data_IF_711519851436
#
_entry.id   IF_711519851436
#
_cell.length_a   1.000
_cell.length_b   1.000
_cell.length_c   1.000
_cell.angle_alpha   90.00
_cell.angle_beta   90.00
_cell.angle_gamma   90.00
#
_symmetry.space_group_name_H-M   'P 1'
#
loop_
_entity.id
_entity.type
_entity.pdbx_description
1 polymer ?
#
# COMPACT_ATOMS: atom_id res chain seq x y z
N UNK A 1 45.99 65.63 -97.51
CA UNK A 1 44.72 65.97 -97.62
C UNK A 1 43.83 65.05 -96.74
N UNK A 2 43.44 65.34 -95.25
CA UNK A 2 42.52 65.10 -94.25
C UNK A 2 42.82 63.63 -93.51
N UNK A 3 43.53 63.54 -92.38
CA UNK A 3 42.76 64.73 -91.55
C UNK A 3 41.34 64.25 -90.57
N UNK A 4 40.98 63.45 -90.53
CA UNK A 4 39.39 62.94 -90.46
C UNK A 4 39.50 61.71 -89.72
N UNK A 5 39.97 61.52 -88.82
CA UNK A 5 39.76 59.79 -88.12
C UNK A 5 40.32 60.04 -86.90
N UNK A 6 40.67 61.12 -86.22
CA UNK A 6 40.76 61.45 -84.30
C UNK A 6 39.37 61.87 -83.54
N UNK A 7 38.56 62.19 -84.30
CA UNK A 7 37.51 63.14 -83.75
C UNK A 7 36.18 61.85 -83.40
N UNK A 8 36.09 60.56 -84.03
CA UNK A 8 35.29 60.04 -83.68
C UNK A 8 36.00 58.55 -82.50
N UNK A 9 37.49 58.56 -82.31
CA UNK A 9 37.61 57.22 -81.24
C UNK A 9 37.97 58.63 -79.92
N UNK A 10 38.12 60.03 -79.76
CA UNK A 10 37.70 60.42 -78.45
C UNK A 10 35.95 60.72 -78.32
N UNK A 11 35.36 60.70 -79.21
CA UNK A 11 33.64 61.34 -78.74
C UNK A 11 33.04 59.58 -78.00
N UNK A 12 33.78 58.57 -78.28
CA UNK A 12 33.52 57.32 -78.39
C UNK A 12 34.31 56.69 -76.42
N UNK A 13 35.23 57.74 -76.19
CA UNK A 13 35.90 57.32 -74.95
C UNK A 13 35.15 57.83 -73.56
N UNK A 14 34.38 59.17 -74.25
CA UNK A 14 33.89 60.15 -73.57
C UNK A 14 32.30 59.85 -72.84
N UNK A 15 31.74 58.32 -73.79
CA UNK A 15 30.51 58.07 -73.47
C UNK A 15 30.23 56.79 -73.17
N UNK A 16 31.44 55.98 -72.51
CA UNK A 16 31.64 54.79 -71.82
C UNK A 16 31.28 53.27 -72.71
N UNK A 17 31.87 54.30 -74.10
CA UNK A 17 30.71 52.99 -75.04
C UNK A 17 32.26 52.14 -75.80
N UNK A 18 32.63 51.10 -75.05
CA UNK A 18 33.58 49.88 -75.59
C UNK A 18 32.61 49.68 -77.57
N UNK A 19 33.68 49.98 -78.24
CA UNK A 19 34.08 49.23 -79.77
C UNK A 19 34.24 47.97 -79.23
N UNK A 20 33.84 46.89 -79.99
CA UNK A 20 34.31 45.31 -79.77
C UNK A 20 35.46 45.61 -80.29
N UNK A 21 36.73 45.57 -79.75
CA UNK A 21 37.91 44.65 -79.86
C UNK A 21 37.80 43.18 -80.82
N UNK A 22 38.67 43.20 -81.36
CA UNK A 22 38.72 41.80 -81.96
C UNK A 22 38.27 40.40 -80.85
N UNK A 23 38.16 39.54 -81.13
CA UNK A 23 37.91 38.47 -79.75
C UNK A 23 39.20 37.96 -79.42
N UNK A 24 40.27 38.00 -80.10
CA UNK A 24 41.64 37.75 -79.61
C UNK A 24 42.72 38.57 -78.82
N UNK A 25 41.90 40.10 -79.07
CA UNK A 25 42.97 41.23 -78.47
C UNK A 25 42.29 40.87 -76.98
N UNK A 26 40.78 41.12 -76.63
CA UNK A 26 40.20 40.51 -75.64
C UNK A 26 41.02 39.22 -74.75
N UNK A 27 40.92 38.37 -75.50
CA UNK A 27 41.77 37.14 -74.49
C UNK A 27 43.12 37.27 -74.02
N UNK A 28 43.74 38.22 -75.47
CA UNK A 28 45.07 38.67 -75.01
C UNK A 28 45.19 39.60 -73.75
N UNK A 29 44.09 40.22 -73.75
CA UNK A 29 44.00 41.29 -72.55
C UNK A 29 43.85 40.66 -71.23
N UNK A 30 42.94 40.11 -71.66
CA UNK A 30 42.77 39.02 -70.39
C UNK A 30 43.85 38.12 -69.63
N UNK A 31 44.80 37.52 -70.44
CA UNK A 31 45.71 36.92 -69.98
C UNK A 31 47.07 37.65 -69.34
N UNK A 32 47.16 38.78 -70.39
CA UNK A 32 48.01 39.98 -69.63
C UNK A 32 47.45 40.50 -68.05
N UNK A 33 46.23 40.82 -68.29
CA UNK A 33 45.75 41.46 -66.38
C UNK A 33 45.92 40.02 -65.72
N UNK A 34 45.62 38.68 -66.15
CA UNK A 34 45.74 37.64 -65.04
C UNK A 34 47.31 37.66 -64.93
N UNK A 35 47.89 37.54 -65.74
CA UNK A 35 49.59 37.64 -65.66
C UNK A 35 49.92 39.05 -64.46
N UNK A 36 49.35 39.79 -65.01
CA UNK A 36 50.11 41.16 -63.76
C UNK A 36 49.78 41.09 -62.48
N UNK A 37 48.42 40.24 -62.82
CA UNK A 37 47.39 39.97 -61.29
C UNK A 37 48.35 38.74 -60.55
N UNK A 38 48.93 37.89 -61.40
CA UNK A 38 49.24 36.94 -60.48
C UNK A 38 50.93 37.34 -60.24
N UNK A 39 51.57 38.21 -60.83
CA UNK A 39 52.80 38.99 -60.71
C UNK A 39 52.81 40.08 -59.36
N UNK A 40 51.30 40.82 -59.09
CA UNK A 40 51.23 41.54 -58.10
C UNK A 40 51.04 40.95 -57.03
N UNK A 41 50.82 39.83 -57.40
CA UNK A 41 50.16 38.73 -55.73
C UNK A 41 51.46 38.01 -55.34
N UNK A 42 52.44 37.85 -56.57
CA UNK A 42 53.98 37.24 -56.10
C UNK A 42 54.89 38.22 -55.77
N UNK A 43 54.56 39.66 -56.26
CA UNK A 43 54.90 40.76 -55.97
C UNK A 43 54.49 40.94 -54.24
N UNK A 44 53.67 41.10 -53.82
CA UNK A 44 53.04 41.13 -52.28
C UNK A 44 53.36 40.38 -51.38
N UNK A 45 53.68 38.89 -52.14
CA UNK A 45 54.24 37.23 -51.16
C UNK A 45 55.42 37.51 -50.63
N UNK A 46 56.07 38.01 -52.02
CA UNK A 46 57.87 38.32 -51.83
C UNK A 46 57.85 39.24 -50.70
N UNK A 47 57.77 40.39 -50.95
CA UNK A 47 57.83 41.46 -50.20
C UNK A 47 57.10 41.28 -48.84
N UNK A 48 56.02 40.34 -48.30
CA UNK A 48 56.39 39.50 -46.97
C UNK A 48 57.08 38.57 -46.72
N UNK A 49 58.07 38.03 -47.62
CA UNK A 49 58.68 36.90 -47.62
C UNK A 49 59.97 37.64 -46.92
N UNK A 50 60.00 38.96 -47.68
CA UNK A 50 61.46 39.60 -47.51
C UNK A 50 61.35 40.64 -46.34
N UNK A 51 60.07 41.10 -45.86
CA UNK A 51 59.87 41.62 -44.67
C UNK A 51 60.64 40.57 -43.52
N UNK A 52 60.03 39.09 -43.52
CA UNK A 52 59.82 37.85 -42.55
C UNK A 52 61.02 37.96 -42.42
N UNK A 53 62.12 37.75 -43.69
CA UNK A 53 63.59 37.41 -43.60
C UNK A 53 64.28 38.58 -42.94
N UNK A 54 64.44 39.78 -42.98
CA UNK A 54 65.19 40.78 -42.60
C UNK A 54 64.91 40.66 -41.19
N UNK A 55 63.62 40.88 -40.71
CA UNK A 55 62.57 40.59 -39.31
C UNK A 55 63.54 39.39 -39.10
N UNK A 56 63.86 38.28 -39.34
CA UNK A 56 64.61 37.12 -38.48
C UNK A 56 65.97 37.71 -38.71
N UNK A 57 66.55 38.41 -40.07
CA UNK A 57 68.19 38.97 -39.69
C UNK A 57 68.27 39.51 -38.88
N UNK A 58 67.16 40.39 -38.50
CA UNK A 58 67.75 41.61 -37.59
C UNK A 58 67.30 41.08 -36.08
N UNK A 59 66.64 39.61 -35.49
CA UNK A 59 66.98 39.08 -34.50
C UNK A 59 68.36 37.74 -34.37
N UNK A 60 68.56 37.56 -35.53
CA UNK A 60 69.91 36.67 -35.46
C UNK A 60 71.06 37.25 -35.60
N UNK A 61 71.32 38.66 -35.94
CA UNK A 61 72.26 39.87 -36.03
C UNK A 61 72.15 40.48 -34.64
N UNK A 62 71.04 40.65 -34.01
CA UNK A 62 71.00 41.59 -32.53
C UNK A 62 71.41 40.42 -31.49
N UNK A 63 71.22 38.99 -31.79
CA UNK A 63 71.82 37.96 -30.63
C UNK A 63 73.13 37.51 -31.06
N UNK A 64 73.77 37.49 -31.92
CA UNK A 64 75.13 37.64 -32.37
C UNK A 64 75.81 38.59 -32.03
N UNK A 65 75.20 39.33 -32.21
CA UNK A 65 75.98 41.26 -31.36
C UNK A 65 75.88 41.47 -30.36
N UNK A 66 74.95 41.09 -29.27
CA UNK A 66 74.67 41.08 -27.67
C UNK A 66 75.60 39.65 -27.11
N UNK A 67 76.06 39.04 -28.23
CA UNK A 67 76.76 37.63 -27.13
C UNK A 67 78.12 37.77 -27.94
N UNK A 68 78.37 38.01 -28.78
CA UNK A 68 79.53 38.43 -29.06
C UNK A 68 80.25 37.23 -30.23
N UNK A 69 79.40 36.39 -30.88
CA UNK A 69 79.61 34.92 -31.27
C UNK A 69 79.93 35.51 -33.13
N UNK A 70 80.63 34.23 -33.42
CA UNK A 70 81.06 34.50 -34.79
C UNK A 70 79.70 33.46 -35.72
N UNK A 71 79.74 33.84 -36.90
CA UNK A 71 78.85 32.72 -37.96
C UNK A 71 78.27 31.53 -37.27
N UNK A 72 79.83 30.71 -37.40
CA UNK A 72 80.16 29.31 -36.66
C UNK A 72 79.38 28.72 -35.76
N UNK A 73 79.45 29.94 -34.73
CA UNK A 73 79.20 29.99 -33.33
C UNK A 73 77.55 30.15 -33.31
N UNK A 74 77.01 31.27 -33.87
CA UNK A 74 75.60 31.65 -34.27
C UNK A 74 75.02 30.15 -34.29
N UNK A 75 74.94 29.33 -35.60
CA UNK A 75 74.94 28.62 -35.84
C UNK A 75 74.59 27.54 -35.17
N UNK A 76 75.82 26.58 -34.72
CA UNK A 76 76.18 25.74 -33.47
C UNK A 76 75.01 26.26 -32.19
N UNK A 77 74.91 27.57 -31.88
CA UNK A 77 73.82 28.07 -30.64
C UNK A 77 72.52 27.93 -30.90
N UNK A 78 72.39 28.24 -32.54
CA UNK A 78 70.83 27.97 -32.39
C UNK A 78 70.78 26.37 -33.05
N UNK A 79 71.25 25.55 -33.36
CA UNK A 79 71.12 23.68 -33.28
C UNK A 79 71.36 23.41 -31.73
N UNK A 80 71.91 24.16 -30.96
CA UNK A 80 71.13 23.60 -29.72
C UNK A 80 70.43 24.40 -28.97
N UNK A 81 69.45 25.59 -29.69
CA UNK A 81 68.43 25.58 -28.92
C UNK A 81 67.24 24.97 -29.38
N UNK A 82 67.49 24.46 -30.50
CA UNK A 82 66.55 23.73 -31.81
C UNK A 82 66.85 21.93 -30.86
N UNK A 83 67.65 21.72 -30.90
CA UNK A 83 67.60 20.35 -29.97
C UNK A 83 67.07 20.56 -28.49
N UNK A 84 67.47 21.39 -28.20
CA UNK A 84 67.12 21.55 -26.19
C UNK A 84 65.29 21.72 -26.84
N UNK A 85 65.14 22.29 -27.75
CA UNK A 85 63.67 22.68 -27.60
C UNK A 85 62.81 21.20 -28.23
N UNK A 86 63.69 20.46 -29.14
CA UNK A 86 62.98 19.13 -29.42
C UNK A 86 63.03 17.93 -28.05
N UNK A 87 64.06 17.96 -27.64
CA UNK A 87 63.91 17.31 -26.28
C UNK A 87 62.81 17.69 -25.52
N UNK A 88 62.67 19.11 -24.93
CA UNK A 88 61.54 19.48 -23.91
C UNK A 88 60.10 19.01 -25.00
N UNK A 89 59.78 19.15 -26.18
CA UNK A 89 58.74 18.92 -26.69
C UNK A 89 58.48 17.27 -26.21
N UNK A 90 59.34 16.02 -26.57
CA UNK A 90 58.87 14.72 -26.47
C UNK A 90 58.45 14.69 -24.87
N UNK A 91 59.07 15.18 -23.59
CA UNK A 91 58.65 15.02 -22.83
C UNK A 91 57.41 15.73 -22.40
N UNK A 92 56.76 16.76 -22.84
CA UNK A 92 55.98 17.31 -22.96
C UNK A 92 54.51 16.66 -23.63
N UNK A 93 55.14 16.35 -24.82
CA UNK A 93 53.76 15.31 -25.04
C UNK A 93 53.80 14.14 -24.66
N UNK A 94 54.73 13.33 -23.99
CA UNK A 94 54.67 12.54 -22.79
C UNK A 94 53.32 12.68 -21.54
N UNK A 95 54.05 13.63 -20.95
CA UNK A 95 52.99 13.95 -20.00
C UNK A 95 51.86 14.14 -20.43
N UNK A 96 51.95 14.96 -21.43
CA UNK A 96 50.15 15.68 -22.14
C UNK A 96 49.37 14.13 -22.74
N UNK A 97 50.44 13.67 -22.82
CA UNK A 97 49.23 12.01 -23.14
C UNK A 97 49.14 10.87 -22.22
N UNK A 98 49.50 10.84 -21.37
CA UNK A 98 49.61 10.33 -20.03
C UNK A 98 48.16 11.18 -19.45
N UNK A 99 48.14 12.36 -19.40
CA UNK A 99 47.58 13.26 -18.50
C UNK A 99 46.24 12.88 -18.97
N UNK A 100 46.12 13.14 -20.65
CA UNK A 100 45.10 12.69 -20.98
C UNK A 100 44.48 11.51 -21.14
N UNK A 101 45.23 10.35 -21.11
CA UNK A 101 44.65 9.04 -20.99
C UNK A 101 44.11 8.99 -19.59
N UNK A 102 44.85 9.39 -17.81
CA UNK A 102 44.44 9.43 -16.87
C UNK A 102 42.87 10.69 -16.86
N UNK A 103 42.26 11.36 -17.97
CA UNK A 103 41.23 12.03 -18.05
C UNK A 103 40.20 11.09 -18.47
N UNK A 104 40.66 10.14 -19.71
CA UNK A 104 39.67 9.27 -20.69
C UNK A 104 38.89 8.80 -19.46
N UNK A 105 39.99 7.76 -19.00
CA UNK A 105 40.02 6.59 -17.75
C UNK A 105 38.51 7.16 -16.30
N UNK A 106 39.06 8.67 -15.89
CA UNK A 106 38.50 8.87 -15.25
C UNK A 106 36.87 8.95 -15.57
N UNK A 107 37.20 10.20 -17.03
CA UNK A 107 35.64 10.16 -17.91
C UNK A 107 35.16 9.01 -18.10
N UNK A 108 35.33 7.98 -18.36
CA UNK A 108 34.69 6.87 -19.19
C UNK A 108 34.29 6.19 -17.52
N UNK A 109 35.37 6.06 -16.68
CA UNK A 109 34.79 5.61 -14.96
C UNK A 109 33.38 6.13 -14.40
N UNK A 110 33.30 7.53 -14.30
CA UNK A 110 32.49 8.51 -13.91
C UNK A 110 31.14 8.35 -14.99
N UNK A 111 31.55 8.20 -16.11
CA UNK A 111 30.23 7.64 -17.11
C UNK A 111 29.55 5.97 -16.45
N UNK A 112 30.54 5.56 -16.35
CA UNK A 112 29.93 4.16 -15.91
C UNK A 112 28.93 4.36 -14.56
N UNK A 113 29.94 5.15 -13.58
CA UNK A 113 29.32 5.12 -12.02
C UNK A 113 27.50 6.09 -12.32
N UNK A 114 27.73 6.70 -13.10
CA UNK A 114 26.42 7.99 -13.61
C UNK A 114 25.12 6.14 -13.95
N UNK A 115 25.78 5.59 -15.08
CA UNK A 115 25.09 4.29 -15.51
C UNK A 115 24.05 3.88 -14.25
N UNK A 116 25.30 3.33 -13.61
CA UNK A 116 24.77 1.93 -12.42
C UNK A 116 23.95 2.71 -11.19
N UNK A 117 24.03 4.02 -11.01
CA UNK A 117 23.22 5.28 -10.39
C UNK A 117 22.04 5.22 -10.85
N UNK A 118 21.82 5.50 -12.39
CA UNK A 118 20.98 5.89 -12.83
C UNK A 118 19.65 4.46 -13.14
N UNK A 119 20.67 3.37 -13.24
CA UNK A 119 19.56 1.75 -13.27
C UNK A 119 19.53 1.39 -11.88
N UNK A 120 19.96 1.83 -10.94
CA UNK A 120 19.53 1.75 -9.38
C UNK A 120 18.73 2.25 -8.72
N UNK A 121 18.57 3.27 -9.34
CA UNK A 121 17.54 4.64 -8.83
C UNK A 121 15.73 4.50 -9.97
N UNK A 122 16.23 4.12 -10.91
CA UNK A 122 15.15 3.30 -12.05
C UNK A 122 14.56 1.73 -11.11
N UNK A 123 15.19 1.01 -10.74
CA UNK A 123 15.24 0.09 -10.38
C UNK A 123 14.33 0.32 -8.70
N UNK A 124 14.59 1.04 -7.92
CA UNK A 124 13.95 1.36 -6.93
C UNK A 124 12.75 2.27 -6.99
N UNK A 125 12.39 3.09 -8.07
CA UNK A 125 11.54 4.03 -8.26
C UNK A 125 10.48 2.86 -9.01
N UNK A 126 10.58 2.05 -9.46
CA UNK A 126 10.08 0.71 -10.24
C UNK A 126 9.28 0.24 -8.92
N UNK A 127 10.20 -0.20 -8.00
CA UNK A 127 9.57 -1.05 -6.88
C UNK A 127 8.30 0.19 -5.97
N UNK A 128 8.88 0.92 -6.23
CA UNK A 128 8.11 1.89 -4.98
C UNK A 128 6.90 2.40 -5.87
N UNK A 129 6.55 2.11 -6.71
CA UNK A 129 5.30 2.63 -7.98
C UNK A 129 4.91 1.02 -7.54
N UNK A 130 5.07 -0.11 -7.66
CA UNK A 130 4.45 -1.58 -7.72
C UNK A 130 4.02 -1.37 -6.11
N UNK A 131 5.00 -1.31 -4.92
CA UNK A 131 4.68 -1.46 -3.92
C UNK A 131 3.31 -0.55 -3.25
N UNK A 132 3.62 1.17 -3.90
CA UNK A 132 2.09 2.02 -3.84
C UNK A 132 1.11 1.44 -3.90
N UNK A 133 1.23 0.79 -5.50
CA UNK A 133 -0.25 0.35 -6.13
C UNK A 133 -0.40 -0.95 -5.52
N UNK A 134 0.13 -1.63 -4.78
CA UNK A 134 -0.46 -2.94 -3.95
C UNK A 134 -0.38 -2.18 -2.58
N UNK A 135 -0.27 -1.65 -2.35
CA UNK A 135 -0.24 -1.08 -0.85
C UNK A 135 -1.72 -0.42 -0.87
N UNK A 136 -2.05 0.40 -1.78
CA UNK A 136 -3.27 1.38 -2.06
C UNK A 136 -4.57 0.23 -2.63
N UNK A 137 -4.16 -0.91 -3.45
CA UNK A 137 -5.15 -1.82 -3.49
C UNK A 137 -5.67 -3.23 -2.44
N UNK A 138 -4.68 -2.86 -1.35
CA UNK A 138 -4.94 -3.76 -0.71
C UNK A 138 -5.64 -2.66 0.59
N UNK A 139 -5.20 -2.12 1.13
CA UNK A 139 -6.07 -0.61 1.86
C UNK A 139 -7.51 -0.59 1.46
N UNK A 140 -7.88 -0.61 0.44
CA UNK A 140 -9.07 -0.78 -0.49
C UNK A 140 -9.83 -1.63 -0.04
N UNK A 141 -8.86 -3.04 -0.49
CA UNK A 141 -9.61 -4.52 0.04
C UNK A 141 -10.22 -4.24 1.13
N UNK A 142 -9.29 -3.69 2.03
CA UNK A 142 -9.43 -4.37 3.01
C UNK A 142 -10.96 -3.73 3.66
N UNK A 143 -10.82 -1.79 3.71
CA UNK A 143 -11.91 -1.17 3.73
C UNK A 143 -13.33 -2.01 3.01
N UNK A 144 -13.05 -2.44 2.11
CA UNK A 144 -14.48 -2.95 1.33
C UNK A 144 -14.97 -4.42 2.15
N UNK A 145 -13.84 -5.07 2.30
CA UNK A 145 -14.39 -6.29 3.37
C UNK A 145 -14.69 -5.77 4.66
N UNK A 146 -14.47 -5.04 5.35
CA UNK A 146 -14.59 -4.23 6.69
C UNK A 146 -16.02 -3.41 6.63
N UNK A 147 -17.01 -3.05 5.55
CA UNK A 147 -18.07 -2.18 4.87
C UNK A 147 -18.83 -3.61 4.70
N UNK A 148 -18.48 -4.46 3.98
CA UNK A 148 -19.35 -5.39 3.96
C UNK A 148 -19.68 -6.50 5.34
N UNK A 149 -18.45 -6.64 6.13
CA UNK A 149 -18.88 -7.36 7.92
C UNK A 149 -19.78 -6.31 8.44
N UNK A 150 -19.72 -5.05 8.59
CA UNK A 150 -20.57 -4.05 9.36
C UNK A 150 -21.85 -4.32 8.66
N UNK A 151 -22.09 -4.73 7.20
CA UNK A 151 -23.60 -4.48 6.85
C UNK A 151 -24.24 -6.19 6.73
N UNK A 152 -23.24 -6.75 7.29
CA UNK A 152 -24.11 -8.36 7.30
C UNK A 152 -24.32 -8.18 9.11
N UNK A 153 -23.01 -8.04 9.56
CA UNK A 153 -23.60 -7.96 10.77
C UNK A 153 -25.16 -6.78 11.54
N UNK A 154 -25.31 -5.76 10.47
CA UNK A 154 -26.31 -5.21 10.58
C UNK A 154 -27.18 -6.07 9.86
N UNK A 155 -27.41 -6.33 8.89
CA UNK A 155 -28.40 -7.59 8.12
C UNK A 155 -29.24 -8.64 9.10
N UNK A 156 -27.92 -9.21 9.96
CA UNK A 156 -27.79 -10.69 10.91
C UNK A 156 -28.70 -9.98 12.24
N UNK A 157 -28.35 -8.82 13.11
CA UNK A 157 -29.00 -8.23 14.06
C UNK A 157 -30.40 -7.75 13.15
N UNK A 158 -31.15 -7.14 12.81
CA UNK A 158 -32.16 -6.74 12.29
C UNK A 158 -32.99 -8.09 11.82
N UNK A 159 -32.41 -9.17 11.23
CA UNK A 159 -33.57 -10.55 11.21
C UNK A 159 -33.50 -10.84 12.91
N UNK A 160 -32.54 -10.95 13.84
CA UNK A 160 -32.82 -11.39 14.99
C UNK A 160 -33.78 -11.10 15.62
N UNK A 161 -33.57 -9.47 15.74
CA UNK A 161 -34.32 -8.52 15.87
C UNK A 161 -36.23 -9.07 15.56
N UNK A 162 -36.68 -9.33 13.78
CA UNK A 162 -37.30 -9.52 13.13
C UNK A 162 -37.99 -11.14 14.25
N UNK A 163 -36.92 -12.02 14.02
CA UNK A 163 -37.45 -13.51 14.84
C UNK A 163 -37.74 -13.27 16.34
N UNK A 164 -37.38 -12.49 17.22
CA UNK A 164 -37.88 -12.26 18.56
C UNK A 164 -38.54 -11.69 18.48
N UNK A 165 -39.15 -10.51 17.80
CA UNK A 165 -40.83 -9.61 17.19
C UNK A 165 -42.12 -10.89 17.10
N UNK A 166 -41.40 -11.62 16.13
CA UNK A 166 -42.27 -12.97 15.27
C UNK A 166 -42.44 -13.60 16.94
N UNK A 167 -41.20 -14.41 17.57
CA UNK A 167 -42.13 -15.30 18.26
C UNK A 167 -42.46 -14.43 19.84
N UNK A 168 -42.21 -13.29 19.99
CA UNK A 168 -43.26 -12.67 20.87
C UNK A 168 -44.25 -12.40 20.92
N UNK A 169 -45.01 -12.04 19.59
CA UNK A 169 -46.22 -12.03 18.74
C UNK A 169 -47.37 -13.04 18.92
N UNK A 170 -46.25 -14.22 18.62
CA UNK A 170 -46.42 -15.54 17.97
C UNK A 170 -47.00 -16.15 20.02
N UNK A 171 -46.35 -16.12 20.96
CA UNK A 171 -46.58 -16.48 22.41
C UNK A 171 -47.49 -15.44 23.33
N UNK A 172 -47.50 -14.27 22.20
CA UNK A 172 -48.32 -13.18 23.07
C UNK A 172 -50.01 -13.98 22.43
N UNK A 173 -49.93 -13.99 21.10
CA UNK A 173 -51.20 -14.93 20.53
C UNK A 173 -51.60 -16.10 21.57
N UNK A 174 -50.35 -16.90 21.74
CA UNK A 174 -50.68 -18.27 22.26
C UNK A 174 -51.64 -17.80 23.63
N UNK A 175 -50.84 -17.01 24.47
CA UNK A 175 -51.21 -16.97 26.10
C UNK A 175 -52.43 -16.08 25.80
N UNK A 176 -52.92 -15.17 24.83
CA UNK A 176 -54.28 -14.66 24.54
C UNK A 176 -55.22 -15.83 24.26
N UNK A 177 -54.58 -16.93 23.49
CA UNK A 177 -55.86 -17.91 23.46
C UNK A 177 -56.27 -18.96 24.62
N UNK A 178 -55.01 -18.70 25.31
CA UNK A 178 -55.11 -19.60 26.78
C UNK A 178 -56.00 -18.83 27.48
N UNK A 179 -55.97 -17.40 27.69
CA UNK A 179 -56.96 -17.08 28.65
C UNK A 179 -58.07 -16.52 28.17
N UNK A 180 -58.22 -16.65 26.97
CA UNK A 180 -59.84 -16.69 26.45
C UNK A 180 -60.31 -18.39 26.74
N UNK A 181 -59.46 -19.32 26.31
CA UNK A 181 -59.97 -20.44 26.76
C UNK A 181 -60.64 -20.64 28.55
N UNK A 182 -59.29 -20.40 29.14
CA UNK A 182 -59.66 -20.51 30.60
C UNK A 182 -60.91 -19.46 30.75
N UNK A 183 -61.36 -18.32 30.27
CA UNK A 183 -62.25 -17.38 30.75
C UNK A 183 -63.82 -18.40 30.05
N UNK A 184 -63.19 -18.94 28.37
CA UNK A 184 -64.99 -19.58 28.40
C UNK A 184 -64.99 -20.83 29.43
N UNK A 185 -64.05 -21.09 29.57
CA UNK A 185 -64.04 -22.74 30.37
C UNK A 185 -64.88 -22.55 31.63
N UNK A 186 -64.29 -21.39 32.74
CA UNK A 186 -65.05 -20.97 33.65
C UNK A 186 -66.23 -20.27 33.76
N UNK A 187 -66.41 -19.57 32.58
CA UNK A 187 -68.05 -19.22 32.42
C UNK A 187 -68.80 -20.22 32.28
N UNK A 188 -68.53 -21.18 31.73
CA UNK A 188 -69.22 -22.30 31.41
C UNK A 188 -70.09 -23.14 32.59
N UNK A 189 -71.53 -22.50 32.24
CA UNK A 189 -72.78 -23.21 33.67
C UNK A 189 -73.09 -24.40 33.56
N UNK A 190 -73.03 -24.50 32.42
CA UNK A 190 -73.63 -25.90 31.65
C UNK A 190 -72.54 -27.08 32.70
N UNK A 191 -70.86 -26.95 32.13
CA UNK A 191 -69.87 -27.64 33.06
C UNK A 191 -69.82 -27.49 34.41
N UNK A 192 -70.08 -26.72 35.05
CA UNK A 192 -70.27 -26.13 36.37
C UNK A 192 -71.89 -26.89 37.12
N UNK A 193 -72.42 -26.83 36.61
CA UNK A 193 -73.72 -27.74 37.02
C UNK A 193 -73.72 -29.35 36.84
N UNK A 194 -72.61 -29.28 35.38
CA UNK A 194 -72.64 -30.96 35.51
C UNK A 194 -72.19 -31.44 36.62
N UNK A 195 -70.70 -30.39 36.82
CA UNK A 195 -70.26 -31.10 38.62
C UNK A 195 -70.55 -30.67 39.67
N UNK A 196 -71.47 -29.98 39.71
CA UNK A 196 -72.39 -30.40 40.54
C UNK A 196 -73.03 -31.69 41.12
N UNK A 197 -73.97 -31.26 39.82
CA UNK A 197 -74.80 -32.99 39.92
C UNK A 197 -73.90 -33.78 39.96
N UNK A 198 -73.24 -34.57 39.19
CA UNK A 198 -71.70 -35.39 39.56
C UNK A 198 -71.87 -35.99 40.87
N UNK A 199 -71.37 -34.07 41.59
CA UNK A 199 -71.08 -34.35 43.57
C UNK A 199 -72.27 -34.53 43.74
N UNK A 200 -73.17 -33.94 43.53
CA UNK A 200 -74.87 -34.66 44.32
C UNK A 200 -75.03 -35.86 44.19
N UNK A 201 -75.34 -36.59 43.00
CA UNK A 201 -75.28 -37.74 42.49
C UNK A 201 -74.14 -38.94 43.44
N UNK A 202 -73.03 -38.88 43.53
CA UNK A 202 -72.16 -39.09 44.45
C UNK A 202 -72.53 -39.58 45.64
N UNK A 203 -72.79 -38.31 46.34
CA UNK A 203 -73.39 -37.81 47.37
C UNK A 203 -74.71 -39.09 47.39
N UNK A 204 -75.47 -38.68 47.00
CA UNK A 204 -76.80 -39.47 47.01
C UNK A 204 -76.16 -41.09 46.87
N UNK A 205 -75.21 -41.86 45.66
CA UNK A 205 -75.09 -42.61 46.15
C UNK A 205 -74.75 -43.52 47.58
N UNK A 206 -73.82 -42.81 48.32
CA UNK A 206 -72.80 -42.68 49.27
C UNK A 206 -74.07 -42.84 50.13
N UNK A 207 -74.91 -41.96 50.78
CA UNK A 207 -76.18 -42.16 50.98
C UNK A 207 -76.73 -43.64 50.94
N UNK A 208 -77.38 -43.53 50.20
CA UNK A 208 -78.12 -44.67 49.94
C UNK A 208 -77.27 -46.01 50.11
N UNK A 209 -75.81 -46.19 49.59
CA UNK A 209 -75.08 -47.26 50.01
C UNK A 209 -74.72 -47.18 51.83
N UNK A 210 -74.75 -46.39 52.70
CA UNK A 210 -74.41 -46.52 54.03
C UNK A 210 -75.86 -46.63 54.73
N UNK A 211 -76.98 -46.40 53.74
CA UNK A 211 -78.69 -47.13 54.27
C UNK A 211 -78.84 -48.31 53.97
N UNK A 212 -78.09 -48.99 53.48
CA UNK A 212 -78.26 -50.39 52.56
C UNK A 212 -77.72 -51.35 53.24
N UNK A 213 -75.93 -50.95 53.84
CA UNK A 213 -74.98 -51.70 54.00
C UNK A 213 -74.20 -51.09 55.10
N UNK A 214 -74.74 -50.86 56.75
CA UNK A 214 -74.36 -49.75 57.63
C UNK A 214 -73.13 -50.73 58.23
N UNK A 215 -72.77 -51.94 57.79
CA UNK A 215 -71.65 -52.72 58.55
C UNK A 215 -70.75 -52.77 57.77
N UNK A 216 -70.59 -51.99 56.52
CA UNK A 216 -69.34 -51.92 55.35
C UNK A 216 -68.58 -50.57 56.15
N UNK A 217 -67.21 -50.70 55.79
CA UNK A 217 -66.36 -49.52 56.76
C UNK A 217 -66.41 -48.79 55.70
N UNK A 218 -66.52 -47.12 55.96
CA UNK A 218 -66.46 -45.75 55.47
C UNK A 218 -65.21 -45.92 54.42
N UNK A 219 -64.08 -46.39 54.52
CA UNK A 219 -63.10 -46.44 54.01
C UNK A 219 -62.76 -47.37 52.60
N UNK A 220 -63.62 -47.14 51.89
CA UNK A 220 -63.69 -48.01 50.39
C UNK A 220 -62.78 -46.55 49.32
N UNK A 221 -61.06 -47.52 48.73
CA UNK A 221 -60.96 -47.56 47.92
C UNK A 221 -61.54 -46.89 47.09
N UNK A 222 -62.58 -46.95 46.28
CA UNK A 222 -63.12 -47.12 44.94
C UNK A 222 -63.92 -45.67 45.10
N UNK A 223 -64.04 -45.19 46.43
CA UNK A 223 -65.27 -44.02 46.15
C UNK A 223 -64.93 -43.17 47.55
N UNK A 224 -63.32 -43.54 48.36
CA UNK A 224 -62.73 -42.29 49.30
C UNK A 224 -62.56 -41.14 48.34
N UNK A 225 -63.14 -40.01 49.58
CA UNK A 225 -63.14 -38.36 49.38
C UNK A 225 -62.08 -37.84 48.53
N UNK A 226 -60.92 -38.65 48.18
CA UNK A 226 -59.63 -38.20 48.15
C UNK A 226 -59.11 -38.24 46.85
N UNK A 227 -59.46 -38.89 45.93
CA UNK A 227 -58.87 -39.45 44.47
C UNK A 227 -59.18 -38.34 43.72
N UNK A 228 -60.09 -37.11 43.80
CA UNK A 228 -60.77 -35.65 42.84
C UNK A 228 -59.48 -34.74 42.78
N UNK A 229 -58.29 -34.88 43.96
CA UNK A 229 -57.82 -33.38 44.21
C UNK A 229 -56.44 -33.98 43.69
N UNK A 230 -55.66 -34.84 43.97
CA UNK A 230 -54.05 -34.86 43.54
C UNK A 230 -54.36 -36.13 42.54
N UNK A 231 -53.35 -36.18 41.58
CA UNK A 231 -53.09 -37.15 40.38
C UNK A 231 -52.31 -38.36 41.60
N UNK A 232 -53.05 -39.71 41.46
CA UNK A 232 -52.20 -41.37 42.09
C UNK A 232 -50.80 -40.95 41.82
N UNK A 233 -49.59 -40.38 40.83
CA UNK A 233 -48.92 -39.87 40.20
C UNK A 233 -48.09 -39.15 41.60
N UNK A 234 -48.74 -37.93 42.08
CA UNK A 234 -48.57 -37.01 42.48
C UNK A 234 -48.52 -37.46 44.14
N UNK A 235 -49.26 -38.27 44.64
CA UNK A 235 -49.91 -38.74 45.93
C UNK A 235 -48.78 -39.73 46.10
N UNK A 236 -48.11 -40.40 45.20
CA UNK A 236 -46.73 -41.45 45.44
C UNK A 236 -45.69 -40.68 45.28
N UNK A 237 -45.29 -39.45 44.82
CA UNK A 237 -44.34 -38.74 44.77
C UNK A 237 -44.26 -37.74 46.22
N UNK A 238 -45.55 -37.65 46.83
CA UNK A 238 -45.43 -36.74 47.99
C UNK A 238 -45.21 -37.83 49.52
N UNK A 239 -45.84 -39.03 49.09
CA UNK A 239 -45.23 -39.73 49.76
C UNK A 239 -44.28 -40.19 50.20
N UNK A 240 -43.26 -40.61 48.66
CA UNK A 240 -41.55 -40.56 48.69
C UNK A 240 -41.07 -39.37 49.41
N UNK A 241 -41.63 -37.96 49.12
CA UNK A 241 -40.70 -36.92 49.42
C UNK A 241 -40.92 -36.79 51.39
N UNK A 242 -42.61 -37.27 51.58
CA UNK A 242 -42.71 -37.53 53.14
C UNK A 242 -41.58 -38.49 53.98
N UNK A 243 -41.83 -39.73 53.20
CA UNK A 243 -40.62 -40.96 53.81
C UNK A 243 -39.18 -39.65 53.78
N UNK A 244 -38.66 -39.16 52.75
CA UNK A 244 -37.83 -39.01 52.67
C UNK A 244 -37.22 -37.94 53.80
N UNK A 245 -38.24 -36.96 53.81
CA UNK A 245 -38.60 -35.86 55.00
C UNK A 245 -37.86 -36.31 56.37
N UNK A 246 -38.74 -37.59 56.72
CA UNK A 246 -38.99 -38.32 57.76
C UNK A 246 -37.70 -38.93 58.14
N UNK A 247 -36.89 -39.71 57.52
CA UNK A 247 -35.49 -40.51 57.18
C UNK A 247 -34.70 -38.84 57.47
N UNK A 248 -34.33 -38.16 56.66
CA UNK A 248 -33.59 -37.13 56.94
C UNK A 248 -33.67 -36.09 58.40
N UNK A 249 -35.15 -36.45 59.18
CA UNK A 249 -35.29 -35.94 59.82
C UNK A 249 -34.63 -37.35 60.98
N UNK A 250 -35.32 -38.56 60.85
CA UNK A 250 -34.23 -39.19 61.62
C UNK A 250 -33.19 -39.66 61.91
N UNK A 251 -32.60 -39.29 60.62
CA UNK A 251 -31.03 -38.88 60.70
C UNK A 251 -30.34 -37.52 61.07
N UNK A 252 -30.77 -36.70 60.95
CA UNK A 252 -31.02 -35.32 61.78
C UNK A 252 -30.70 -35.52 63.30
N UNK A 253 -31.90 -36.12 63.99
CA UNK A 253 -31.94 -36.45 65.33
C UNK A 253 -30.88 -37.51 65.75
N UNK A 254 -30.66 -38.75 65.02
CA UNK A 254 -29.17 -39.56 65.65
C UNK A 254 -27.91 -38.53 65.37
N UNK A 255 -27.83 -37.05 64.67
CA UNK A 255 -26.84 -37.13 64.73
C UNK A 255 -26.64 -35.61 65.95
N UNK A 256 -27.51 -35.70 66.21
CA UNK A 256 -27.64 -34.74 67.23
C UNK A 256 -27.08 -35.50 68.57
N UNK A 257 -27.11 -36.63 68.97
CA UNK A 257 -26.58 -37.32 69.97
C UNK A 257 -25.25 -37.99 69.61
N UNK A 258 -24.53 -37.04 68.87
CA UNK A 258 -23.10 -37.52 68.25
C UNK A 258 -22.08 -35.60 68.79
N UNK A 259 -21.93 -35.43 69.98
CA UNK A 259 -20.95 -34.54 70.15
C UNK A 259 -20.34 -33.53 69.02
N UNK A 260 -20.61 -32.30 69.23
CA UNK A 260 -20.08 -30.91 69.01
C UNK A 260 -18.89 -30.21 67.77
N UNK A 261 -18.95 -29.30 67.44
CA UNK A 261 -18.63 -28.20 66.79
C UNK A 261 -19.27 -27.01 65.90
N UNK A 262 -19.29 -25.90 65.94
CA UNK A 262 -19.90 -25.15 64.66
C UNK A 262 -19.65 -24.99 63.53
N UNK A 263 -20.71 -25.10 62.56
CA UNK A 263 -20.41 -24.48 61.61
C UNK A 263 -21.56 -23.26 61.05
N UNK A 264 -20.99 -22.05 60.58
CA UNK A 264 -21.60 -21.00 60.33
C UNK A 264 -22.54 -21.28 59.35
N UNK A 265 -23.64 -20.65 59.45
CA UNK A 265 -24.83 -20.46 58.90
C UNK A 265 -24.40 -19.83 57.82
N UNK A 266 -24.72 -20.16 56.35
CA UNK A 266 -25.11 -19.19 54.98
C UNK A 266 -26.23 -19.13 54.44
N UNK A 267 -26.57 -18.47 54.08
CA UNK A 267 -28.16 -18.33 54.05
C UNK A 267 -28.40 -18.23 52.74
N UNK A 268 -29.01 -18.86 51.73
CA UNK A 268 -28.83 -19.13 50.28
C UNK A 268 -29.85 -18.19 49.81
N UNK A 269 -29.75 -16.70 49.43
CA UNK A 269 -30.54 -15.86 49.11
C UNK A 269 -29.79 -15.62 47.64
N UNK A 270 -30.54 -15.52 46.44
CA UNK A 270 -29.74 -15.96 45.44
C UNK A 270 -29.32 -14.15 44.71
N UNK A 271 -28.01 -14.33 44.75
CA UNK A 271 -27.92 -13.03 43.92
C UNK A 271 -26.87 -13.76 42.76
N UNK A 272 -27.09 -13.36 41.61
CA UNK A 272 -26.51 -13.65 40.59
C UNK A 272 -24.95 -12.86 40.62
N UNK A 273 -23.81 -13.22 40.82
CA UNK A 273 -22.65 -12.61 40.47
C UNK A 273 -22.37 -12.26 39.22
N UNK A 274 -22.58 -11.10 38.60
CA UNK A 274 -21.90 -10.86 37.88
C UNK A 274 -20.33 -10.59 37.68
N UNK A 275 -19.68 -11.20 36.78
CA UNK A 275 -18.29 -11.64 36.72
C UNK A 275 -18.41 -10.31 35.51
N UNK A 276 -17.47 -9.81 35.74
CA UNK A 276 -17.14 -8.97 34.69
C UNK A 276 -15.85 -9.92 34.40
N UNK A 277 -16.08 -9.98 32.96
CA UNK A 277 -15.03 -10.58 31.81
C UNK A 277 -14.38 -9.63 31.20
N UNK A 278 -12.92 -9.84 31.37
CA UNK A 278 -12.41 -9.21 30.75
C UNK A 278 -11.72 -9.52 29.40
N UNK A 279 -12.37 -8.12 28.41
CA UNK A 279 -11.88 -8.20 26.95
C UNK A 279 -10.61 -8.62 26.70
N UNK A 280 -10.14 -10.12 26.85
CA UNK A 280 -9.21 -10.81 26.59
C UNK A 280 -9.52 -12.31 25.25
N UNK A 281 -9.58 -11.96 24.10
CA UNK A 281 -10.18 -13.37 23.47
C UNK A 281 -10.43 -12.82 22.04
N UNK A 282 -11.05 -11.31 21.35
CA UNK A 282 -10.89 -12.10 20.51
C UNK A 282 -9.75 -12.08 19.24
N UNK A 283 -9.67 -13.19 18.02
CA UNK A 283 -8.74 -13.46 17.13
C UNK A 283 -8.97 -12.34 16.65
N UNK A 284 -7.73 -11.25 16.26
CA UNK A 284 -7.53 -10.39 15.91
C UNK A 284 -7.06 -11.08 14.25
N UNK A 285 -7.42 -10.85 12.99
CA UNK A 285 -7.01 -11.12 12.03
C UNK A 285 -5.40 -10.87 12.15
N UNK A 286 -5.02 -12.01 11.04
CA UNK A 286 -3.59 -11.78 11.19
C UNK A 286 -3.58 -10.84 10.29
N UNK A 287 -1.87 -10.12 10.82
CA UNK A 287 -1.93 -8.63 10.03
C UNK A 287 -0.47 -9.65 8.86
N UNK A 288 -0.40 -8.98 7.87
CA UNK A 288 0.43 -9.18 6.56
C UNK A 288 1.51 -9.21 7.12
N UNK A 289 2.46 -10.09 7.11
CA UNK A 289 4.11 -9.98 7.35
C UNK A 289 4.60 -9.26 7.02
N UNK A 290 4.71 -7.90 7.32
CA UNK A 290 5.67 -6.75 6.50
C UNK A 290 7.10 -7.71 6.27
N UNK A 291 7.46 -7.84 5.10
CA UNK A 291 8.60 -8.62 4.79
C UNK A 291 10.17 -8.03 5.44
N UNK A 292 10.56 -9.12 6.02
CA UNK A 292 11.68 -9.69 6.55
C UNK A 292 12.95 -8.77 6.19
N UNK A 293 13.66 -7.72 6.54
CA UNK A 293 14.50 -6.98 5.75
C UNK A 293 15.94 -7.88 6.16
N UNK A 294 15.95 -8.73 4.46
CA UNK A 294 17.49 -9.39 4.31
C UNK A 294 18.26 -7.86 3.97
N UNK A 295 19.12 -7.30 5.38
CA UNK A 295 20.05 -6.74 5.18
C UNK A 295 21.05 -7.00 6.04
N UNK A 296 22.62 -7.34 5.67
CA UNK A 296 23.59 -7.77 6.39
C UNK A 296 23.93 -9.00 7.24
N UNK A 297 24.43 -9.79 5.77
CA UNK A 297 26.01 -10.64 6.08
C UNK A 297 27.19 -10.56 5.20
N UNK A 298 27.84 -9.41 4.91
CA UNK A 298 29.32 -9.81 4.28
C UNK A 298 29.83 -10.57 5.16
N UNK A 299 30.59 -11.53 4.75
CA UNK A 299 31.43 -12.20 4.88
C UNK A 299 32.37 -13.36 4.01
#
# INVERSE_FOLDING_TARGET
MNGMNGAAAAAAAAAGMALPTPAGHQAELNYIYGMVEELSRQLTENRRVTEDIIAGLGKVRNKAKKNGLNNDELVDSAAEDINAQEQNLDSLISLLTESLEKAKYSRDANAALLSQYANALAGMLKQFHEYKAKHVADVGAWHRSYRAQLDEARRENSRLREQIWEMHAHAGRANESLREFRRRYDEDEARWNRRVDDKAMRQELRFWKRMAMPDLEDDDPYWSDDDDIIDPAEKRRLRELEQRAAQEQFADSQTEDSEGQPVLMHDGLGGIAMQREDAMGQPMPPRPLSAASTTGSTG
#
